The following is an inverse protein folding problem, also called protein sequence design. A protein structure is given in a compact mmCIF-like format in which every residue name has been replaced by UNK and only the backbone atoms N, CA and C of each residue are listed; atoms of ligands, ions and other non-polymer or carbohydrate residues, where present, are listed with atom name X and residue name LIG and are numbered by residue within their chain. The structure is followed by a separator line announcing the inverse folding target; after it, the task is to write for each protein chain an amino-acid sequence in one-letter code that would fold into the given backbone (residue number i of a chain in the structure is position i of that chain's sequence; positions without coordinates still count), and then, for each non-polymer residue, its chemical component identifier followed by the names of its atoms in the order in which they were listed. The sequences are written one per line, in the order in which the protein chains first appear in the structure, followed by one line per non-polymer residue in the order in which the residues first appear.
data_IF_913335773507
#
_entry.id   IF_913335773507
#
_cell.length_a   1.000
_cell.length_b   1.000
_cell.length_c   1.000
_cell.angle_alpha   90.00
_cell.angle_beta   90.00
_cell.angle_gamma   90.00
#
_symmetry.space_group_name_H-M   'P 1'
#
loop_
_entity.id
_entity.type
_entity.pdbx_description
1 polymer ?
#
# COMPACT_ATOMS: atom_id res chain seq x y z
N UNK A 1 2.68 20.52 13.41
CA UNK A 1 2.78 19.06 13.92
C UNK A 1 1.18 18.48 14.01
N UNK A 2 0.71 17.36 12.91
CA UNK A 2 -0.27 16.93 13.16
C UNK A 2 -0.53 15.46 13.92
N UNK A 3 -1.19 15.73 14.89
CA UNK A 3 -1.25 14.71 16.03
C UNK A 3 -2.90 14.18 16.27
N UNK A 4 -2.93 13.04 15.83
CA UNK A 4 -3.81 12.50 16.30
C UNK A 4 -4.07 11.69 17.89
N UNK A 5 -4.31 11.98 18.65
CA UNK A 5 -4.01 10.81 20.07
C UNK A 5 -5.38 10.13 20.02
N UNK A 6 -6.26 10.13 19.27
CA UNK A 6 -7.51 9.21 19.72
C UNK A 6 -7.31 8.46 18.98
N UNK A 7 -7.58 6.62 18.98
CA UNK A 7 -7.08 5.57 18.19
C UNK A 7 -8.14 5.16 18.04
N UNK A 8 -9.25 5.96 17.87
CA UNK A 8 -10.29 5.66 17.17
C UNK A 8 -10.36 6.08 15.69
N UNK A 9 -10.00 7.18 15.68
CA UNK A 9 -9.91 8.22 14.53
C UNK A 9 -8.53 7.68 13.53
N UNK A 10 -7.34 6.98 14.46
CA UNK A 10 -6.43 6.14 13.71
C UNK A 10 -7.08 5.23 13.04
N UNK A 11 -7.82 4.50 13.49
CA UNK A 11 -8.84 3.11 12.88
C UNK A 11 -9.18 3.64 11.66
N UNK A 12 -9.96 4.57 11.81
CA UNK A 12 -10.80 5.22 10.71
C UNK A 12 -10.00 6.06 9.51
N UNK A 13 -8.89 6.12 9.84
CA UNK A 13 -8.05 7.09 8.83
C UNK A 13 -7.26 5.85 8.00
N UNK A 14 -7.26 4.76 8.84
CA UNK A 14 -6.36 3.80 8.18
C UNK A 14 -7.51 2.41 7.25
N UNK A 15 -9.06 2.74 7.69
CA UNK A 15 -9.72 2.56 6.54
C UNK A 15 -9.98 3.11 5.68
N UNK A 16 -10.75 4.35 5.52
CA UNK A 16 -10.43 5.34 5.11
C UNK A 16 -9.03 5.23 3.25
N UNK A 17 -7.89 5.22 3.93
CA UNK A 17 -6.85 5.11 2.88
C UNK A 17 -6.62 3.53 2.47
N UNK A 18 -7.23 2.56 3.27
CA UNK A 18 -7.25 1.34 2.54
C UNK A 18 -8.62 1.57 1.28
N UNK A 19 -9.45 2.01 1.43
CA UNK A 19 -10.51 2.42 0.55
C UNK A 19 -10.03 3.37 -0.44
N UNK A 20 -9.61 4.10 -0.25
CA UNK A 20 -8.76 5.14 -1.14
C UNK A 20 -7.61 4.65 -1.99
N UNK A 21 -7.30 3.56 -1.16
CA UNK A 21 -6.14 3.14 -2.15
C UNK A 21 -6.10 2.40 -2.70
N UNK A 22 -6.90 1.17 -2.30
CA UNK A 22 -7.23 -0.21 -3.26
C UNK A 22 -8.42 -0.51 -3.54
N UNK A 23 -9.38 0.06 -2.93
CA UNK A 23 -10.98 -0.17 -3.72
C UNK A 23 -11.47 0.32 -4.56
N UNK A 24 -11.37 2.03 -4.13
CA UNK A 24 -12.57 2.65 -5.00
C UNK A 24 -11.85 2.73 -5.96
N UNK A 25 -12.77 2.78 -7.38
CA UNK A 25 -12.58 3.30 -8.51
C UNK A 25 -13.06 4.52 -9.18
N UNK A 26 -13.47 5.24 -8.35
CA UNK A 26 -13.69 6.72 -8.25
C UNK A 26 -12.67 7.69 -8.00
N UNK A 27 -11.41 7.29 -7.66
CA UNK A 27 -10.82 7.96 -6.95
C UNK A 27 -9.21 8.98 -7.94
N UNK A 28 -9.09 9.86 -8.22
CA UNK A 28 -8.20 10.43 -8.98
C UNK A 28 -6.85 10.06 -8.82
N UNK A 29 -6.25 9.60 -9.75
CA UNK A 29 -5.32 8.52 -10.18
C UNK A 29 -4.36 9.23 -9.31
N UNK A 30 -3.67 10.67 -9.18
CA UNK A 30 -2.86 11.21 -8.62
C UNK A 30 -3.04 11.27 -7.46
N UNK A 31 -4.03 11.13 -6.25
CA UNK A 31 -4.10 10.52 -5.15
C UNK A 31 -4.06 9.04 -5.37
N UNK A 32 -4.93 7.87 -5.79
CA UNK A 32 -4.28 6.55 -5.54
C UNK A 32 -3.33 6.50 -5.69
N UNK A 33 -2.55 6.56 -5.93
CA UNK A 33 -0.95 6.35 -6.71
C UNK A 33 -0.06 7.57 -5.67
N UNK A 34 -0.15 8.03 -5.10
CA UNK A 34 0.30 9.29 -4.14
C UNK A 34 1.11 8.92 -2.76
N UNK A 35 2.61 8.86 -3.64
CA UNK A 35 3.73 8.23 -2.51
C UNK A 35 4.08 9.13 -1.41
N UNK A 36 3.10 10.11 -1.08
CA UNK A 36 3.39 10.71 0.12
C UNK A 36 1.55 10.28 1.30
N UNK A 37 0.85 9.55 0.35
CA UNK A 37 -0.29 9.16 1.27
C UNK A 37 -0.01 7.33 1.29
N UNK A 38 0.81 7.26 0.16
CA UNK A 38 1.36 5.42 1.15
C UNK A 38 2.17 5.78 2.12
N UNK A 39 3.08 6.76 2.50
CA UNK A 39 4.14 7.19 3.50
C UNK A 39 3.28 7.49 4.84
N UNK A 40 2.08 8.42 4.49
CA UNK A 40 1.28 8.68 5.78
C UNK A 40 0.59 7.32 6.55
N UNK A 41 0.29 6.15 4.78
CA UNK A 41 -0.87 4.90 5.44
C UNK A 41 0.41 4.31 6.14
N UNK A 42 1.64 3.81 5.93
CA UNK A 42 2.65 3.54 5.91
C UNK A 42 2.54 3.68 8.08
N UNK A 43 2.90 4.80 7.82
CA UNK A 43 3.24 6.00 9.52
C UNK A 43 1.82 5.88 10.13
N UNK A 44 1.15 5.53 9.93
CA UNK A 44 -0.41 5.54 10.64
C UNK A 44 -0.56 4.39 11.23
N UNK A 45 -0.63 2.95 10.49
CA UNK A 45 -0.19 1.87 10.87
C UNK A 45 0.90 1.62 12.15
N UNK A 46 1.86 1.96 12.04
CA UNK A 46 3.21 2.27 12.90
C UNK A 46 2.59 2.67 13.78
N UNK A 47 2.29 3.60 14.04
CA UNK A 47 1.63 4.60 15.15
C UNK A 47 0.85 4.10 16.13
N UNK A 48 -0.40 3.11 15.08
CA UNK A 48 -1.49 1.88 15.65
C UNK A 48 -0.70 1.00 16.59
N UNK A 49 -0.14 0.31 16.09
CA UNK A 49 0.84 -0.77 16.72
C UNK A 49 1.99 0.02 18.03
N UNK A 50 2.50 0.89 17.93
CA UNK A 50 3.05 1.96 18.92
C UNK A 50 2.51 1.53 19.77
N UNK A 51 0.94 2.57 19.54
CA UNK A 51 0.20 2.63 20.65
C UNK A 51 -0.15 1.70 21.40
N UNK A 52 -0.68 0.73 20.45
CA UNK A 52 -0.91 -0.88 21.47
C UNK A 52 0.27 -1.33 22.91
N UNK A 53 1.71 -1.37 21.92
CA UNK A 53 2.77 -1.56 22.74
C UNK A 53 2.88 -0.80 23.66
N UNK A 54 2.94 0.77 23.73
CA UNK A 54 2.94 1.26 25.04
C UNK A 54 1.95 0.95 25.84
N UNK A 55 0.69 0.55 25.77
CA UNK A 55 -0.42 0.44 26.91
C UNK A 55 -0.06 -0.98 27.34
N UNK A 56 0.29 -1.80 26.66
CA UNK A 56 0.61 -3.55 26.86
C UNK A 56 -0.19 -4.76 26.10
N UNK A 57 -1.04 -3.88 25.17
CA UNK A 57 -2.13 -4.58 24.20
C UNK A 57 -0.89 -5.20 23.36
N UNK A 58 0.00 -6.18 23.61
CA UNK A 58 0.54 -7.21 22.74
C UNK A 58 0.07 -7.68 21.51
N UNK A 59 -0.79 -8.70 21.87
CA UNK A 59 -2.21 -9.34 21.40
C UNK A 59 -2.39 -8.28 19.92
N UNK A 60 -2.95 -7.18 20.73
CA UNK A 60 -3.18 -6.55 19.20
C UNK A 60 -2.37 -5.73 18.05
N UNK A 61 -1.28 -5.37 18.75
CA UNK A 61 -0.21 -4.91 18.50
C UNK A 61 0.55 -6.31 17.15
N UNK A 62 0.47 -7.48 17.68
CA UNK A 62 1.06 -8.35 16.93
C UNK A 62 -0.14 -8.87 15.94
N UNK A 63 -1.50 -8.59 15.71
CA UNK A 63 -2.98 -8.80 15.08
C UNK A 63 -2.45 -7.51 14.01
N UNK A 64 -1.64 -6.41 14.19
CA UNK A 64 -1.62 -5.80 13.40
C UNK A 64 -0.41 -5.61 12.68
N UNK A 65 0.59 -6.15 12.86
CA UNK A 65 1.72 -6.74 11.93
C UNK A 65 1.16 -7.83 10.96
N UNK A 66 0.51 -8.82 11.59
CA UNK A 66 0.12 -10.13 10.88
C UNK A 66 -1.03 -9.35 9.64
N UNK A 67 -1.92 -8.46 9.65
CA UNK A 67 -2.12 -7.73 9.22
C UNK A 67 -1.17 -6.86 7.91
N UNK A 68 -0.06 -6.20 8.19
CA UNK A 68 0.68 -5.75 7.34
C UNK A 68 1.02 -7.21 6.07
N UNK A 69 0.91 -8.00 7.02
CA UNK A 69 1.49 -9.01 5.99
C UNK A 69 0.93 -9.56 4.16
N UNK A 70 1.85 -8.79 3.49
CA UNK A 70 1.36 -8.54 1.97
C UNK A 70 0.92 -10.02 1.01
N UNK A 71 1.61 -10.96 1.83
CA UNK A 71 1.30 -12.56 1.10
C UNK A 71 0.17 -12.81 1.40
N UNK A 72 -0.93 -12.23 2.18
CA UNK A 72 -2.04 -12.61 2.31
C UNK A 72 -3.42 -11.15 1.76
N UNK A 73 -2.49 -10.80 0.44
CA UNK A 73 -3.41 -9.40 0.17
C UNK A 73 -4.41 -9.78 -1.62
N UNK A 74 -5.18 -10.77 -1.44
CA UNK A 74 -5.61 -11.45 -2.37
C UNK A 74 -6.43 -10.17 -2.99
N UNK A 75 -6.74 -9.09 -2.40
CA UNK A 75 -7.34 -7.80 -3.26
C UNK A 75 -6.76 -6.94 -3.56
N UNK A 76 -5.59 -6.74 -2.45
CA UNK A 76 -4.78 -5.56 -2.58
C UNK A 76 -3.76 -5.75 -4.04
N UNK A 77 -3.25 -6.62 -4.16
CA UNK A 77 -2.37 -7.33 -5.10
C UNK A 77 -2.67 -6.91 -6.33
N UNK A 78 -3.91 -7.30 -6.96
CA UNK A 78 -4.51 -6.77 -8.05
C UNK A 78 -4.62 -5.53 -8.01
N UNK A 79 -5.24 -4.86 -7.23
CA UNK A 79 -5.38 -3.52 -7.20
C UNK A 79 -4.21 -2.46 -7.89
N UNK A 80 -3.00 -3.22 -6.88
CA UNK A 80 -1.74 -2.34 -7.20
C UNK A 80 -1.17 -2.48 -8.83
N UNK A 81 -1.16 -4.04 -9.49
CA UNK A 81 -0.77 -4.24 -10.39
C UNK A 81 -1.91 -3.63 -11.01
N UNK A 82 -2.77 -3.93 -10.93
CA UNK A 82 -3.80 -3.07 -12.13
C UNK A 82 -3.04 -1.34 -12.43
N UNK A 83 -3.41 -0.96 -10.99
CA UNK A 83 -2.84 0.52 -11.23
C UNK A 83 -1.61 1.11 -12.25
N UNK A 84 -0.62 0.22 -11.63
CA UNK A 84 0.60 0.12 -12.27
C UNK A 84 1.08 0.21 -13.48
N UNK A 85 -0.12 -0.85 -13.85
CA UNK A 85 -0.06 -1.42 -15.56
C UNK A 85 -0.47 -0.14 -16.47
N UNK A 86 -1.16 0.50 -15.68
CA UNK A 86 -1.92 1.72 -16.28
C UNK A 86 -0.81 3.12 -17.20
N UNK A 87 -0.50 3.09 -15.66
CA UNK A 87 1.12 4.36 -15.88
C UNK A 87 2.31 3.55 -16.20
N UNK A 88 2.50 2.24 -16.32
CA UNK A 88 3.67 1.81 -16.82
C UNK A 88 4.96 2.50 -17.74
N UNK A 89 4.61 2.82 -18.58
CA UNK A 89 4.88 3.88 -19.67
C UNK A 89 5.88 5.11 -19.16
N UNK A 90 5.00 5.72 -18.53
CA UNK A 90 4.98 7.08 -17.34
C UNK A 90 6.24 7.05 -17.01
N UNK A 91 6.66 5.58 -16.25
CA UNK A 91 7.98 5.28 -15.73
C UNK A 91 9.19 5.23 -16.40
N UNK A 92 9.99 6.11 -16.15
CA UNK A 92 11.12 6.34 -16.81
C UNK A 92 12.35 5.26 -16.85
N UNK A 93 12.41 4.61 -15.66
CA UNK A 93 13.47 3.83 -15.39
C UNK A 93 13.19 2.68 -14.95
N UNK A 94 13.71 1.67 -15.05
CA UNK A 94 13.68 0.50 -14.03
C UNK A 94 13.69 0.94 -12.24
N UNK A 95 14.61 1.67 -11.93
CA UNK A 95 14.66 2.20 -10.29
C UNK A 95 13.20 3.04 -10.41
N UNK A 96 12.89 3.80 -11.31
CA UNK A 96 11.56 4.79 -11.04
C UNK A 96 10.61 4.03 -10.82
N UNK A 97 10.56 2.60 -11.87
CA UNK A 97 9.40 1.74 -11.64
C UNK A 97 9.34 0.59 -10.25
N UNK A 98 10.45 0.19 -10.33
CA UNK A 98 10.58 -0.02 -8.73
C UNK A 98 10.28 0.48 -7.02
N UNK A 99 10.61 1.47 -7.25
CA UNK A 99 10.35 2.89 -6.37
C UNK A 99 8.71 2.93 -6.04
N UNK A 100 8.07 2.88 -7.36
CA UNK A 100 6.62 3.33 -7.54
C UNK A 100 6.27 1.70 -6.90
N UNK A 101 6.46 0.32 -7.52
CA UNK A 101 5.91 -0.55 -6.57
C UNK A 101 5.91 -0.22 -5.20
N UNK A 102 7.35 0.02 -4.24
CA UNK A 102 7.66 -0.18 -2.95
C UNK A 102 6.37 1.15 -2.77
N UNK A 103 6.43 2.05 -2.87
CA UNK A 103 5.38 3.02 -2.40
C UNK A 103 3.95 2.25 -2.76
N UNK A 104 3.40 1.76 -3.61
CA UNK A 104 2.28 0.93 -3.97
C UNK A 104 1.69 -0.04 -2.94
N UNK A 105 2.80 -0.58 -2.63
CA UNK A 105 2.71 -2.17 -1.85
C UNK A 105 2.59 -1.45 -0.36
N UNK A 106 2.82 -0.73 0.06
CA UNK A 106 2.95 0.63 1.77
C UNK A 106 1.29 0.12 1.79
N UNK A 107 0.43 0.08 3.06
CA UNK A 107 1.48 -0.10 4.34
C UNK A 107 1.97 -1.28 4.93
N UNK A 108 1.90 -2.93 3.66
CA UNK A 108 2.35 -3.94 3.68
C UNK A 108 3.63 -4.23 3.47
N UNK A 109 4.33 -5.24 4.78
CA UNK A 109 5.23 -5.63 4.96
C UNK A 109 5.42 -7.12 3.68
N UNK A 110 6.84 -6.44 2.76
CA UNK A 110 6.94 -7.30 2.11
C UNK A 110 8.56 -7.73 2.05
N UNK A 111 9.21 -8.35 1.23
CA UNK A 111 10.85 -8.54 0.94
C UNK A 111 10.89 -7.89 -0.34
N UNK A 112 12.79 -7.85 -1.23
CA UNK A 112 12.72 -8.21 -1.68
C UNK A 112 12.28 -8.63 -2.89
N UNK A 113 11.95 -9.90 -2.69
CA UNK A 113 11.39 -11.12 -3.75
C UNK A 113 9.84 -10.47 -4.31
N UNK A 114 9.08 -10.53 -2.77
CA UNK A 114 7.97 -9.88 -3.09
C UNK A 114 7.68 -8.94 -3.85
N UNK A 115 8.34 -7.83 -4.16
CA UNK A 115 8.80 -6.57 -5.17
C UNK A 115 8.72 -6.72 -6.90
N UNK A 116 9.81 -7.89 -6.49
CA UNK A 116 10.51 -8.56 -7.90
C UNK A 116 9.53 -8.73 -8.66
N UNK A 117 8.83 -9.89 -7.97
CA UNK A 117 7.24 -10.74 -8.42
C UNK A 117 6.02 -9.70 -9.07
N UNK A 118 6.07 -8.68 -7.91
CA UNK A 118 5.12 -7.55 -8.47
C UNK A 118 5.25 -7.48 -9.72
N UNK A 119 6.64 -7.03 -9.68
CA UNK A 119 7.59 -5.92 -11.07
C UNK A 119 6.65 -7.09 -12.42
N UNK A 120 7.02 -8.38 -12.19
CA UNK A 120 7.15 -8.94 -12.95
C UNK A 120 5.40 -9.46 -13.65
N UNK A 121 4.55 -9.22 -12.17
CA UNK A 121 3.14 -9.54 -12.48
C UNK A 121 2.34 -8.05 -13.59
N UNK A 122 3.03 -6.82 -13.17
CA UNK A 122 2.57 -5.43 -13.50
C UNK A 122 3.14 -5.68 -14.85
N UNK A 123 4.02 -5.96 -15.83
CA UNK A 123 4.99 -5.87 -17.03
C UNK A 123 4.03 -6.95 -17.50
N UNK A 124 3.22 -8.01 -16.85
CA UNK A 124 2.54 -8.88 -17.68
C UNK A 124 1.17 -8.85 -18.10
N UNK A 125 1.12 -8.08 -16.92
CA UNK A 125 -0.07 -7.10 -16.83
C UNK A 125 -0.23 -5.48 -18.15
N UNK A 126 0.81 -5.40 -17.99
CA UNK A 126 1.03 -3.99 -19.09
C UNK A 126 1.05 -4.54 -20.24
N UNK A 127 2.11 -5.86 -20.89
CA UNK A 127 2.18 -6.58 -22.09
C UNK A 127 0.73 -6.33 -22.35
N UNK A 128 -0.61 -7.18 -21.62
CA UNK A 128 -1.90 -8.06 -22.40
C UNK A 128 -2.53 -6.66 -22.34
N UNK A 129 -2.29 -5.12 -22.13
CA UNK A 129 -3.08 -4.18 -22.06
C UNK A 129 -2.33 -3.44 -23.50
N UNK A 130 -1.40 -3.24 -23.84
CA UNK A 130 -0.81 -2.70 -24.98
C UNK A 130 -1.09 -3.56 -26.17
N UNK A 131 -0.98 -4.84 -26.00
CA UNK A 131 -1.50 -5.72 -27.18
C UNK A 131 -2.98 -5.65 -27.91
N UNK A 132 -4.08 -4.93 -27.19
CA UNK A 132 -5.14 -4.55 -27.43
C UNK A 132 -5.84 -3.24 -28.35
#
# INVERSE_FOLDING_TARGET
MFEIDNIDELYALQKGLMEIRFNATDVDWAVKGSPFLSRVHERLVETIIAHHEEIGESRKAQGWRDWRRFEARAMERPAVREYLAEMWDELPTPEVKREAVVDQMRPFVFSDENVTEMIAEIETEWRKRSAR
#
